data_IF_577502071915
#
_entry.id   IF_577502071915
#
_cell.length_a   1.000
_cell.length_b   1.000
_cell.length_c   1.000
_cell.angle_alpha   90.00
_cell.angle_beta   90.00
_cell.angle_gamma   90.00
#
_symmetry.space_group_name_H-M   'P 1'
#
loop_
_entity.id
_entity.type
_entity.pdbx_description
1 polymer ?
#
# COMPACT_ATOMS: atom_id res chain seq x y z
N UNK A 1 15.68 -16.45 24.49
CA UNK A 1 16.98 -15.35 23.47
C UNK A 1 16.27 -16.13 22.22
N UNK A 2 16.37 -17.13 21.41
CA UNK A 2 16.74 -18.37 20.34
C UNK A 2 15.03 -17.70 19.70
N UNK A 3 13.70 -17.40 20.19
CA UNK A 3 12.26 -17.55 19.99
C UNK A 3 12.53 -15.91 19.52
N UNK A 4 12.86 -15.13 20.29
CA UNK A 4 13.15 -13.65 20.03
C UNK A 4 13.21 -13.80 18.37
N UNK A 5 15.06 -13.63 18.37
CA UNK A 5 15.47 -13.80 17.39
C UNK A 5 14.77 -14.52 16.07
N UNK A 6 14.45 -15.96 16.25
CA UNK A 6 13.34 -16.17 15.20
C UNK A 6 12.21 -15.04 14.96
N UNK A 7 11.67 -14.34 15.53
CA UNK A 7 10.75 -13.22 15.21
C UNK A 7 11.50 -12.35 14.22
N UNK A 8 12.80 -12.08 14.61
CA UNK A 8 13.47 -11.37 14.16
C UNK A 8 13.81 -11.81 12.93
N UNK A 9 14.46 -12.42 12.41
CA UNK A 9 14.47 -12.92 11.41
C UNK A 9 13.54 -13.29 10.17
N UNK A 10 12.03 -13.75 10.81
CA UNK A 10 10.98 -13.89 9.94
C UNK A 10 10.46 -12.35 9.64
N UNK A 11 10.42 -11.49 10.33
CA UNK A 11 10.47 -10.46 9.88
C UNK A 11 10.82 -9.22 8.66
N UNK A 12 12.29 -9.58 8.76
CA UNK A 12 12.81 -9.60 7.56
C UNK A 12 12.80 -10.18 6.18
N UNK A 13 12.66 -11.37 6.47
CA UNK A 13 11.80 -12.60 5.72
C UNK A 13 10.30 -11.90 5.21
N UNK A 14 9.37 -11.27 6.06
CA UNK A 14 8.56 -11.14 5.80
C UNK A 14 8.25 -9.55 4.84
N UNK A 15 9.48 -8.60 4.95
CA UNK A 15 9.53 -7.66 4.41
C UNK A 15 10.39 -7.46 3.32
N UNK A 16 11.56 -8.39 3.17
CA UNK A 16 11.96 -8.76 1.67
C UNK A 16 10.92 -9.64 0.84
N UNK A 17 10.10 -10.29 1.47
CA UNK A 17 8.96 -10.70 0.51
C UNK A 17 7.84 -9.87 0.06
N UNK A 18 7.76 -8.80 0.72
CA UNK A 18 7.11 -7.37 0.32
C UNK A 18 5.41 -7.73 0.99
N UNK A 19 5.71 -8.18 1.66
CA UNK A 19 4.13 -8.70 2.61
C UNK A 19 4.14 -7.33 3.66
N UNK A 20 4.84 -7.11 4.28
CA UNK A 20 4.22 -5.78 5.28
C UNK A 20 5.17 -4.60 4.79
N UNK A 21 4.84 -3.50 5.19
CA UNK A 21 5.55 -1.67 4.92
C UNK A 21 6.60 -1.74 5.53
N UNK A 22 7.06 -0.47 5.50
CA UNK A 22 8.21 0.07 6.14
C UNK A 22 8.16 0.42 7.69
N UNK A 23 6.78 1.00 7.76
CA UNK A 23 6.39 1.14 9.05
C UNK A 23 6.50 0.27 10.16
N UNK A 24 5.64 -0.78 9.95
CA UNK A 24 5.68 -2.32 10.56
C UNK A 24 6.90 -3.02 11.11
N UNK A 25 7.62 -2.55 9.93
CA UNK A 25 8.97 -3.44 10.00
C UNK A 25 10.00 -2.42 10.97
N UNK A 26 9.77 -1.26 10.81
CA UNK A 26 10.57 -0.82 11.91
C UNK A 26 10.10 -0.58 13.45
N UNK A 27 8.72 -0.67 13.60
CA UNK A 27 7.97 -0.52 14.97
C UNK A 27 7.72 -2.07 15.27
N UNK A 28 8.05 -3.21 14.22
CA UNK A 28 8.29 -4.31 14.82
C UNK A 28 9.53 -4.68 15.52
N UNK A 29 10.72 -4.15 15.09
CA UNK A 29 11.88 -4.76 14.90
C UNK A 29 11.91 -3.48 16.59
N UNK A 30 12.00 -2.38 16.46
CA UNK A 30 11.86 -1.70 17.83
C UNK A 30 11.39 -2.23 18.82
N UNK A 31 10.36 -3.53 18.69
CA UNK A 31 9.41 -3.66 19.84
C UNK A 31 10.01 -4.97 20.05
N UNK A 32 10.76 -5.85 19.28
CA UNK A 32 11.66 -6.95 19.63
C UNK A 32 13.19 -6.87 19.76
N UNK A 33 13.82 -5.75 19.75
CA UNK A 33 14.86 -5.51 20.59
C UNK A 33 15.09 -4.71 22.00
N UNK A 34 13.42 -4.27 22.28
CA UNK A 34 13.08 -3.71 23.97
C UNK A 34 12.76 -5.23 24.63
N UNK A 35 12.23 -6.19 23.98
CA UNK A 35 12.03 -7.54 24.42
C UNK A 35 13.38 -8.00 24.78
N UNK A 36 14.26 -8.32 23.57
CA UNK A 36 15.40 -8.89 23.71
C UNK A 36 16.04 -8.11 25.18
N UNK A 37 15.83 -6.78 24.99
CA UNK A 37 17.12 -6.24 26.16
C UNK A 37 16.32 -6.40 27.43
N UNK A 38 15.29 -6.60 27.58
CA UNK A 38 14.46 -7.13 28.57
C UNK A 38 14.61 -8.36 29.12
N UNK A 39 14.78 -9.13 28.09
CA UNK A 39 14.95 -10.41 28.54
C UNK A 39 16.52 -10.43 29.31
N UNK A 40 17.41 -10.02 29.24
CA UNK A 40 18.96 -9.71 29.25
C UNK A 40 18.72 -9.16 30.82
N UNK A 41 18.40 -8.19 31.10
CA UNK A 41 18.19 -7.35 32.49
C UNK A 41 17.66 -8.68 33.31
N UNK A 42 16.71 -9.30 32.71
CA UNK A 42 15.88 -9.82 33.61
C UNK A 42 16.40 -11.45 34.32
N UNK A 43 17.13 -11.69 32.83
CA UNK A 43 18.38 -13.16 33.29
C UNK A 43 19.88 -12.73 33.96
N UNK A 44 20.06 -11.42 33.90
CA UNK A 44 21.18 -10.81 34.88
C UNK A 44 20.59 -10.93 36.38
N UNK A 45 19.44 -10.49 36.17
CA UNK A 45 18.95 -10.27 38.20
C UNK A 45 18.75 -11.42 38.55
N UNK A 46 18.86 -12.84 37.98
CA UNK A 46 18.97 -13.56 39.04
C UNK A 46 17.75 -14.13 39.55
N UNK A 47 16.83 -12.88 39.64
CA UNK A 47 15.24 -13.51 41.18
C UNK A 47 13.77 -13.03 39.82
N UNK A 48 14.17 -13.16 38.79
CA UNK A 48 12.68 -12.63 37.72
C UNK A 48 12.19 -13.76 36.96
N UNK A 49 10.85 -14.05 37.03
CA UNK A 49 10.20 -14.63 35.87
C UNK A 49 10.03 -14.34 35.20
N UNK A 50 11.03 -14.76 33.81
CA UNK A 50 11.11 -14.15 32.70
C UNK A 50 9.64 -14.42 31.57
N UNK A 51 9.02 -15.65 31.73
CA UNK A 51 7.70 -15.55 31.14
C UNK A 51 6.68 -14.16 31.47
N UNK A 52 6.62 -14.17 32.45
CA UNK A 52 6.14 -12.53 32.91
C UNK A 52 6.24 -11.43 31.98
N UNK A 53 7.35 -10.88 31.38
CA UNK A 53 8.61 -9.86 30.52
C UNK A 53 7.82 -10.38 28.80
N UNK A 54 6.87 -11.58 28.50
CA UNK A 54 6.46 -11.26 27.19
C UNK A 54 5.23 -11.00 26.59
N UNK A 55 5.22 -10.06 26.53
CA UNK A 55 3.78 -9.67 26.09
C UNK A 55 2.88 -9.62 24.99
N UNK A 56 2.51 -11.11 24.98
CA UNK A 56 1.59 -11.24 24.04
C UNK A 56 0.51 -10.04 23.41
N UNK A 57 0.41 -10.71 22.44
CA UNK A 57 -0.70 -9.67 21.68
C UNK A 57 -0.10 -7.90 21.15
N UNK A 58 0.73 -7.54 21.80
CA UNK A 58 1.48 -6.35 21.57
C UNK A 58 2.26 -6.28 19.60
N UNK A 59 2.76 -7.19 19.06
CA UNK A 59 3.26 -7.61 18.21
C UNK A 59 1.96 -7.26 16.77
N UNK A 60 1.04 -8.04 17.52
CA UNK A 60 -0.62 -8.12 16.36
C UNK A 60 -0.52 -6.42 16.65
N UNK A 61 -1.36 -5.79 17.32
CA UNK A 61 -1.12 -4.76 17.60
C UNK A 61 -0.67 -3.72 16.34
N UNK A 62 0.61 -3.71 16.34
CA UNK A 62 1.63 -3.21 15.80
C UNK A 62 1.45 -3.17 14.18
N UNK A 63 0.91 -4.02 13.90
CA UNK A 63 0.57 -4.72 12.54
C UNK A 63 -0.52 -4.07 11.90
N UNK A 64 -1.29 -4.36 13.07
CA UNK A 64 -2.78 -3.74 12.54
C UNK A 64 -2.86 -2.01 12.42
N UNK A 65 -1.93 -1.72 13.29
CA UNK A 65 -1.59 0.05 13.33
C UNK A 65 -1.15 1.00 12.53
N UNK A 66 -0.02 -0.35 11.74
CA UNK A 66 0.70 0.13 10.66
C UNK A 66 0.52 -0.47 9.21
N UNK A 67 -0.96 -0.64 9.35
CA UNK A 67 -1.26 -2.07 8.46
C UNK A 67 -2.02 -0.48 7.43
N UNK A 68 -0.96 -0.33 6.15
CA UNK A 68 -1.60 0.48 5.05
C UNK A 68 -3.23 -0.03 4.50
N UNK A 69 -3.90 1.14 4.40
CA UNK A 69 -5.66 0.71 4.07
C UNK A 69 -5.60 1.89 2.54
N UNK A 70 -6.41 1.42 1.25
CA UNK A 70 -6.42 2.50 0.75
C UNK A 70 -7.71 2.73 0.74
N UNK A 71 -7.76 4.09 1.05
CA UNK A 71 -9.29 4.86 1.73
C UNK A 71 -9.99 5.51 0.26
N UNK A 72 -9.29 5.66 -0.81
CA UNK A 72 -10.06 6.17 -1.99
C UNK A 72 -9.31 5.59 -3.56
N UNK A 73 -9.78 5.78 -4.72
CA UNK A 73 -9.21 5.55 -5.78
C UNK A 73 -9.84 6.82 -6.69
N UNK A 74 -8.69 7.06 -7.39
CA UNK A 74 -9.16 8.09 -9.23
C UNK A 74 -8.71 7.67 -9.98
N UNK A 75 -9.84 6.86 -11.21
CA UNK A 75 -9.02 7.19 -12.08
C UNK A 75 -9.30 7.68 -13.27
N UNK A 76 -8.27 8.34 -13.90
CA UNK A 76 -8.27 9.16 -15.31
C UNK A 76 -7.73 8.47 -16.44
N UNK A 77 -8.97 9.46 -17.38
CA UNK A 77 -8.69 8.48 -18.96
C UNK A 77 -6.86 9.29 -19.17
N UNK A 78 -6.40 8.16 -19.78
CA UNK A 78 -4.57 8.49 -20.91
C UNK A 78 -5.05 10.17 -21.69
N UNK A 79 -6.01 9.46 -22.61
CA UNK A 79 -5.87 10.88 -23.71
C UNK A 79 -6.17 11.65 -23.56
N UNK A 80 -7.29 11.81 -23.17
CA UNK A 80 -7.96 13.23 -22.73
C UNK A 80 -7.31 13.89 -20.92
N UNK A 81 -7.11 13.07 -20.94
CA UNK A 81 -6.64 13.27 -18.96
C UNK A 81 -7.72 13.50 -18.11
N UNK A 82 -8.92 13.37 -18.71
CA UNK A 82 -10.79 13.48 -17.81
C UNK A 82 -10.72 12.71 -16.83
N UNK A 83 -11.12 12.69 -15.84
CA UNK A 83 -11.52 11.71 -14.47
C UNK A 83 -12.80 10.80 -14.92
N UNK A 84 -12.91 9.74 -15.09
CA UNK A 84 -13.59 9.15 -15.22
C UNK A 84 -14.19 8.49 -13.95
N UNK A 85 -14.02 8.44 -12.90
CA UNK A 85 -14.40 7.66 -11.87
C UNK A 85 -13.43 8.48 -10.94
N UNK A 86 -14.35 8.28 -9.33
CA UNK A 86 -13.42 8.58 -8.34
C UNK A 86 -14.37 7.62 -7.13
N UNK A 87 -13.98 6.82 -6.65
CA UNK A 87 -14.53 5.53 -5.52
C UNK A 87 -13.51 5.69 -4.07
N UNK A 88 -14.97 5.80 -2.78
CA UNK A 88 -14.71 5.70 -1.47
C UNK A 88 -13.99 7.33 -1.70
N UNK A 89 -12.86 7.32 -0.39
CA UNK A 89 -12.60 8.70 0.68
C UNK A 89 -11.20 9.39 -0.21
N UNK A 90 -11.93 9.77 -1.47
CA UNK A 90 -10.77 10.32 -2.29
C UNK A 90 -10.20 11.69 -2.26
N UNK A 91 -9.85 12.19 -1.27
CA UNK A 91 -10.12 13.83 -0.45
C UNK A 91 -8.25 14.15 -0.82
N UNK A 92 -7.81 14.26 -2.48
CA UNK A 92 -6.59 14.97 -2.91
C UNK A 92 -7.38 16.59 -3.78
N UNK A 93 -6.60 17.69 -3.40
CA UNK A 93 -7.03 18.50 -4.29
C UNK A 93 -6.45 18.39 -6.00
N UNK A 94 -7.58 18.60 -6.76
CA UNK A 94 -6.99 18.59 -8.28
C UNK A 94 -6.07 19.26 -8.34
N UNK A 95 -5.97 20.05 -8.23
CA UNK A 95 -4.50 21.41 -8.31
C UNK A 95 -3.62 20.76 -7.71
N UNK A 96 -3.18 20.03 -6.31
CA UNK A 96 -2.34 19.31 -6.53
C UNK A 96 -2.02 18.12 -7.46
N UNK A 97 -2.57 16.72 -7.38
CA UNK A 97 -2.77 16.06 -8.20
C UNK A 97 -2.51 15.81 -9.69
N UNK A 98 -3.32 16.71 -10.53
CA UNK A 98 -3.16 16.91 -11.74
C UNK A 98 -1.42 16.92 -12.25
N UNK A 99 -0.79 18.30 -12.03
CA UNK A 99 0.56 18.04 -12.03
C UNK A 99 1.69 16.95 -11.96
N UNK A 100 0.82 16.14 -10.35
CA UNK A 100 2.07 14.88 -10.11
C UNK A 100 1.36 14.05 -11.80
N UNK A 101 0.16 14.11 -11.96
CA UNK A 101 -0.37 13.23 -13.14
C UNK A 101 0.60 13.41 -14.22
N UNK A 102 0.67 14.36 -14.98
CA UNK A 102 1.29 14.90 -15.58
C UNK A 102 2.82 14.92 -15.94
N UNK A 103 3.49 14.35 -14.59
CA UNK A 103 4.86 14.65 -14.19
C UNK A 103 5.32 13.36 -14.63
N UNK A 104 4.42 12.60 -13.62
CA UNK A 104 4.34 10.53 -14.05
C UNK A 104 4.41 10.08 -15.12
N UNK A 105 3.48 10.79 -16.25
CA UNK A 105 2.72 10.54 -17.92
C UNK A 105 4.34 10.90 -18.49
N UNK A 106 5.01 11.60 -17.84
CA UNK A 106 6.25 12.42 -19.04
C UNK A 106 7.17 11.29 -18.72
N UNK A 107 7.43 11.00 -17.54
CA UNK A 107 8.26 9.96 -16.76
C UNK A 107 8.28 8.63 -17.67
N UNK A 108 6.99 8.07 -17.16
CA UNK A 108 6.49 6.95 -18.17
C UNK A 108 6.71 6.65 -19.59
N UNK A 109 6.60 7.93 -20.50
CA UNK A 109 6.72 7.85 -21.75
C UNK A 109 8.16 7.69 -22.15
N UNK A 110 9.44 8.38 -20.98
CA UNK A 110 10.26 8.15 -21.41
C UNK A 110 10.65 7.06 -21.01
N UNK A 111 10.81 6.07 -20.00
CA UNK A 111 10.99 4.68 -19.60
C UNK A 111 10.21 3.72 -20.03
N UNK A 112 10.51 3.23 -21.41
CA UNK A 112 9.77 2.14 -22.17
C UNK A 112 9.10 1.60 -21.02
N UNK A 113 7.58 1.48 -20.44
CA UNK A 113 6.80 0.46 -19.61
C UNK A 113 6.97 1.42 -18.66
N UNK A 114 6.09 2.21 -18.32
CA UNK A 114 5.32 3.14 -17.10
C UNK A 114 5.40 2.25 -16.09
N UNK A 115 6.55 2.23 -14.89
CA UNK A 115 6.24 1.33 -13.33
C UNK A 115 5.54 1.72 -12.97
N UNK A 116 4.75 1.17 -12.06
CA UNK A 116 3.75 1.82 -10.51
C UNK A 116 4.63 2.85 -9.69
N UNK A 117 4.07 4.02 -10.03
CA UNK A 117 5.35 5.50 -8.60
C UNK A 117 3.68 5.93 -7.32
N UNK A 118 4.75 5.72 -6.52
CA UNK A 118 4.30 6.36 -5.13
C UNK A 118 4.61 6.93 -4.65
N UNK A 119 4.33 7.81 -4.05
CA UNK A 119 5.16 8.96 -2.93
C UNK A 119 4.66 9.33 -1.79
N UNK A 120 4.66 9.73 -0.61
CA UNK A 120 4.44 10.29 0.32
C UNK A 120 3.75 12.05 0.06
N UNK A 121 2.46 12.84 0.46
CA UNK A 121 2.12 13.25 0.68
C UNK A 121 1.40 14.21 1.63
N UNK A 122 0.85 14.87 2.06
CA UNK A 122 0.65 15.81 3.31
C UNK A 122 0.02 14.69 4.03
N UNK A 123 0.18 14.99 5.40
CA UNK A 123 -0.17 14.40 6.70
C UNK A 123 -0.42 12.67 6.74
N UNK A 124 1.17 12.51 6.26
CA UNK A 124 1.90 10.87 6.11
C UNK A 124 0.52 9.86 4.80
N UNK A 125 -0.40 10.27 4.46
CA UNK A 125 -0.61 9.77 3.44
C UNK A 125 0.58 9.40 2.41
N UNK A 126 -0.45 8.18 1.35
CA UNK A 126 0.56 7.84 0.38
C UNK A 126 -0.21 7.91 -1.13
N UNK A 127 0.01 8.18 -1.83
CA UNK A 127 -0.38 7.99 -3.68
C UNK A 127 0.38 6.90 -3.89
N UNK A 128 -0.07 6.56 -4.81
CA UNK A 128 0.18 5.26 -5.74
C UNK A 128 0.05 5.71 -7.13
N UNK A 129 0.37 5.80 -8.33
CA UNK A 129 0.12 6.12 -9.34
C UNK A 129 -0.03 4.54 -10.09
N UNK A 130 -0.85 3.92 -11.19
CA UNK A 130 -1.10 3.01 -11.44
C UNK A 130 -1.31 3.22 -12.97
N UNK A 131 -0.80 3.00 -14.00
CA UNK A 131 -0.63 2.82 -15.13
C UNK A 131 -0.91 2.21 -15.64
N UNK A 132 -2.08 2.16 -17.25
CA UNK A 132 -2.57 1.45 -17.60
C UNK A 132 -2.36 1.64 -19.37
N UNK A 133 -2.92 0.78 -20.04
CA UNK A 133 -2.86 1.51 -21.66
C UNK A 133 -3.97 2.41 -22.08
N UNK A 134 -4.94 2.71 -21.06
CA UNK A 134 -6.02 3.71 -21.73
C UNK A 134 -6.29 4.46 -20.46
N UNK A 135 -5.88 4.14 -19.40
CA UNK A 135 -6.28 4.99 -17.59
C UNK A 135 -5.25 4.27 -17.37
N UNK A 136 -5.15 5.70 -15.89
CA UNK A 136 -4.58 5.81 -14.63
C UNK A 136 -5.05 5.28 -13.49
N UNK A 137 -4.79 4.85 -13.04
CA UNK A 137 -5.44 4.35 -11.82
C UNK A 137 -4.55 5.40 -10.59
N UNK A 138 -5.27 5.65 -9.69
CA UNK A 138 -4.55 6.27 -8.31
C UNK A 138 -5.47 6.25 -7.38
N UNK A 139 -4.51 5.58 -6.69
CA UNK A 139 -4.66 5.14 -5.18
C UNK A 139 -4.34 6.04 -4.21
N UNK A 140 -4.89 6.18 -3.16
CA UNK A 140 -4.83 7.16 -1.58
C UNK A 140 -4.74 5.76 -0.47
N UNK A 141 -3.93 5.67 -0.01
CA UNK A 141 -3.54 5.33 1.01
C UNK A 141 -3.24 6.00 2.40
N UNK A 142 -3.73 5.32 4.08
CA UNK A 142 -3.34 6.12 5.27
C UNK A 142 -1.54 6.02 5.70
N UNK A 143 -1.06 5.25 4.68
CA UNK A 143 0.40 5.31 5.04
C UNK A 143 0.79 4.10 4.09
N UNK A 144 2.44 4.23 3.68
CA UNK A 144 3.43 3.59 2.66
C UNK A 144 2.53 2.26 2.24
N UNK A 145 2.38 1.50 1.57
CA UNK A 145 1.74 0.13 1.29
C UNK A 145 2.73 -0.59 1.40
N UNK A 146 2.30 -2.35 1.63
CA UNK A 146 3.48 -2.92 1.28
C UNK A 146 3.90 -3.14 -0.16
N UNK A 147 4.62 -3.70 -0.95
CA UNK A 147 5.31 -4.22 -2.03
C UNK A 147 4.21 -5.37 -2.43
N UNK A 148 3.46 -6.31 -1.99
CA UNK A 148 1.97 -6.92 -2.49
C UNK A 148 1.05 -6.05 -2.84
N UNK A 149 0.85 -4.98 -1.70
CA UNK A 149 -0.09 -4.36 -2.08
C UNK A 149 -0.17 -3.59 -3.42
N UNK A 150 0.50 -3.02 -4.07
CA UNK A 150 1.39 -2.68 -5.01
C UNK A 150 0.93 -3.19 -6.35
N UNK A 151 1.47 -4.54 -6.00
CA UNK A 151 1.39 -5.94 -6.92
C UNK A 151 -0.18 -5.79 -7.67
N UNK A 152 -1.20 -6.05 -6.13
CA UNK A 152 -2.46 -6.39 -6.48
C UNK A 152 -3.34 -5.30 -6.85
N UNK A 153 -2.80 -3.79 -7.05
CA UNK A 153 -3.60 -3.00 -7.36
C UNK A 153 -3.60 -2.69 -8.94
N UNK A 154 -1.66 -3.06 -9.01
CA UNK A 154 -1.63 -3.32 -10.51
C UNK A 154 -2.69 -4.16 -11.32
N UNK A 155 -2.61 -5.28 -11.31
CA UNK A 155 -3.40 -6.43 -10.86
C UNK A 155 -5.18 -6.31 -11.50
N UNK A 156 -5.44 -5.24 -9.81
CA UNK A 156 -6.67 -4.55 -10.16
C UNK A 156 -6.91 -3.96 -11.20
N UNK A 157 -6.01 -2.90 -11.62
CA UNK A 157 -6.20 -2.12 -12.45
C UNK A 157 -5.90 -2.35 -14.23
N UNK A 158 -4.88 -3.71 -14.52
CA UNK A 158 -5.24 -4.56 -15.49
C UNK A 158 -6.21 -5.29 -15.43
N UNK A 159 -7.21 -5.54 -14.68
CA UNK A 159 -8.18 -6.34 -14.73
C UNK A 159 -9.78 -5.57 -15.11
N UNK A 160 -9.60 -4.27 -14.24
CA UNK A 160 -10.33 -3.32 -14.92
C UNK A 160 -10.19 -2.59 -16.36
N UNK A 161 -8.88 -2.53 -16.70
CA UNK A 161 -8.85 -2.60 -18.50
C UNK A 161 -9.54 -3.39 -19.27
N UNK A 162 -9.20 -4.65 -18.70
CA UNK A 162 -9.39 -5.59 -19.33
C UNK A 162 -10.95 -5.92 -19.71
N UNK A 163 -11.93 -5.69 -18.52
CA UNK A 163 -12.86 -5.87 -18.74
C UNK A 163 -13.70 -5.00 -19.67
N UNK A 164 -13.09 -3.52 -19.43
CA UNK A 164 -13.54 -2.54 -20.34
C UNK A 164 -12.98 -2.33 -21.62
N UNK A 165 -11.94 -2.78 -21.98
CA UNK A 165 -11.22 -2.65 -23.21
C UNK A 165 -12.06 -1.94 -24.33
N UNK A 166 -13.00 -2.66 -24.86
CA UNK A 166 -14.40 -2.33 -25.79
C UNK A 166 -14.68 -0.71 -25.60
N UNK A 167 -14.92 -0.39 -24.50
CA UNK A 167 -15.48 0.67 -24.11
C UNK A 167 -14.12 1.78 -24.14
N UNK A 168 -13.38 1.55 -23.45
CA UNK A 168 -12.28 2.50 -23.34
C UNK A 168 -11.42 2.65 -24.76
N UNK A 169 -11.85 1.94 -25.29
CA UNK A 169 -11.31 2.64 -26.89
C UNK A 169 -12.01 3.23 -28.03
N UNK A 170 -13.31 3.58 -27.16
CA UNK A 170 -13.76 4.18 -28.18
C UNK A 170 -13.76 5.69 -27.93
N UNK A 171 -14.43 6.39 -28.92
CA UNK A 171 -13.47 7.85 -28.76
C UNK A 171 -14.03 8.55 -27.78
N UNK A 172 -15.11 8.54 -27.17
CA UNK A 172 -15.58 9.18 -26.21
C UNK A 172 -16.01 7.78 -25.46
N UNK A 173 -15.08 7.94 -23.70
CA UNK A 173 -15.57 6.98 -22.77
C UNK A 173 -16.77 7.43 -21.78
N UNK A 174 -17.71 6.86 -22.36
CA UNK A 174 -18.93 7.05 -20.99
C UNK A 174 -18.71 6.20 -19.73
N UNK A 175 -18.05 7.11 -18.79
CA UNK A 175 -17.42 6.33 -17.45
C UNK A 175 -19.34 5.67 -16.95
N UNK A 176 -20.58 5.73 -16.95
CA UNK A 176 -21.53 5.36 -16.77
C UNK A 176 -21.59 3.51 -17.12
N UNK A 177 -20.74 3.43 -18.40
CA UNK A 177 -21.34 1.91 -18.84
C UNK A 177 -19.87 0.90 -18.19
N UNK A 178 -19.22 1.54 -17.47
CA UNK A 178 -18.11 0.84 -17.38
C UNK A 178 -17.74 -0.07 -16.06
N UNK A 179 -17.33 -0.65 -15.50
CA UNK A 179 -17.27 -1.72 -15.02
C UNK A 179 -16.30 -1.87 -13.94
N UNK A 180 -16.64 -1.48 -12.36
CA UNK A 180 -15.55 -0.81 -11.55
C UNK A 180 -14.83 -2.23 -10.74
N UNK A 181 -13.94 -3.32 -10.94
CA UNK A 181 -14.07 -4.25 -10.03
C UNK A 181 -13.81 -3.55 -8.51
N UNK A 182 -12.65 -2.13 -8.65
CA UNK A 182 -12.17 -1.31 -7.23
C UNK A 182 -13.30 -1.28 -6.08
N UNK A 183 -14.84 -1.67 -6.80
CA UNK A 183 -15.86 -1.17 -5.50
C UNK A 183 -16.02 -2.79 -4.98
N UNK A 184 -15.66 -3.50 -5.24
CA UNK A 184 -15.53 -4.71 -4.56
C UNK A 184 -14.59 -4.74 -3.58
N UNK A 185 -13.61 -4.29 -3.50
CA UNK A 185 -12.10 -4.00 -2.70
C UNK A 185 -11.62 -2.55 -1.81
N UNK A 186 -12.49 -1.51 -2.11
CA UNK A 186 -12.66 -0.82 -1.05
C UNK A 186 -12.67 -0.93 0.27
N UNK A 187 -11.93 -0.96 1.08
CA UNK A 187 -11.79 -1.18 2.11
C UNK A 187 -11.70 -2.67 2.65
N UNK A 188 -11.46 -3.78 1.65
CA UNK A 188 -10.89 -5.16 1.94
C UNK A 188 -9.86 -4.95 1.35
N UNK A 189 -8.85 -5.13 2.37
CA UNK A 189 -7.53 -6.00 2.26
C UNK A 189 -7.76 -6.89 2.90
N UNK A 190 -8.35 -8.17 2.53
CA UNK A 190 -8.35 -9.37 3.04
C UNK A 190 -6.84 -10.18 4.21
N UNK A 191 -7.29 -10.02 5.26
CA UNK A 191 -5.92 -10.93 6.33
C UNK A 191 -5.70 -11.92 4.91
N UNK A 192 -4.68 -11.76 4.90
CA UNK A 192 -3.64 -13.40 4.23
C UNK A 192 -3.14 -13.91 6.49
#
# INVERSE_FOLDING_TARGET
MARVQAKIARLADDFAAGTINRAQFQELYAHYQREMRTIEQVLDSRQGDWRAAMTEGKSVAIRKQNLARAVGYAIYENESGMPLATLGEFAVDAALLVPMLSSYRAAAAEMFGGSLRSTAIENGRWLCFVPGQHTTLIALFTIEPAHKQLEYLESLHGTFESANRHRLTASLVDPGELIFPHEFYLGMWRKA
#
